data_IF_929069447041
#
_entry.id   IF_929069447041
#
_cell.length_a   1.000
_cell.length_b   1.000
_cell.length_c   1.000
_cell.angle_alpha   90.00
_cell.angle_beta   90.00
_cell.angle_gamma   90.00
#
_symmetry.space_group_name_H-M   'P 1'
#
loop_
_entity.id
_entity.type
_entity.pdbx_description
1 polymer ?
#
# COMPACT_ATOMS: atom_id res chain seq x y z
N UNK A 1 -5.00 17.95 -6.84
CA UNK A 1 -3.75 16.73 -7.52
C UNK A 1 -4.09 17.07 -9.13
N UNK A 2 -2.74 16.77 -9.83
CA UNK A 2 -2.46 17.07 -11.30
C UNK A 2 -3.31 15.87 -12.15
N UNK A 3 -4.03 16.02 -13.57
CA UNK A 3 -4.55 14.81 -13.96
C UNK A 3 -3.56 14.02 -14.41
N UNK A 4 -2.02 14.06 -14.37
CA UNK A 4 -1.86 12.83 -14.74
C UNK A 4 -1.39 11.66 -13.55
N UNK A 5 -1.36 12.50 -12.05
CA UNK A 5 -1.64 11.25 -11.44
C UNK A 5 -2.74 10.76 -11.05
N UNK A 6 -3.67 11.03 -11.74
CA UNK A 6 -5.00 10.25 -11.55
C UNK A 6 -5.40 9.31 -11.89
N UNK A 7 -4.86 9.06 -13.02
CA UNK A 7 -4.40 7.64 -13.94
C UNK A 7 -3.86 6.45 -12.73
N UNK A 8 -3.10 7.06 -11.62
CA UNK A 8 -2.49 5.99 -10.93
C UNK A 8 -3.20 5.83 -9.51
N UNK A 9 -4.22 6.36 -9.53
CA UNK A 9 -5.91 5.94 -8.52
C UNK A 9 -5.72 4.75 -8.66
N UNK A 10 -5.48 3.63 -7.57
CA UNK A 10 -5.78 2.32 -7.84
C UNK A 10 -6.81 1.76 -6.35
N UNK A 11 -7.93 1.08 -6.57
CA UNK A 11 -7.95 0.57 -5.13
C UNK A 11 -6.96 -0.11 -4.36
N UNK A 12 -7.65 0.40 -3.40
CA UNK A 12 -6.75 -0.19 -1.95
C UNK A 12 -4.94 0.22 -1.61
N UNK A 13 -5.15 1.84 -2.97
CA UNK A 13 -3.98 2.64 -2.57
C UNK A 13 -4.16 3.55 -2.06
N UNK A 14 -2.92 4.74 -2.15
CA UNK A 14 -3.27 5.92 -1.31
C UNK A 14 -2.13 7.09 -2.14
N UNK A 15 -2.53 7.62 -2.73
CA UNK A 15 -1.41 8.41 -3.12
C UNK A 15 -1.38 10.03 -2.21
N UNK A 16 0.23 9.64 -2.01
CA UNK A 16 0.55 11.19 -1.16
C UNK A 16 1.68 11.85 -1.32
N UNK A 17 1.22 13.41 -1.93
CA UNK A 17 2.05 14.56 -2.40
C UNK A 17 3.21 14.46 -1.16
N UNK A 18 4.08 14.74 -0.77
CA UNK A 18 5.27 14.79 0.73
C UNK A 18 6.28 15.76 -0.33
N UNK A 19 6.61 16.60 -0.02
CA UNK A 19 7.45 17.72 -0.17
C UNK A 19 7.62 17.93 -1.61
N UNK A 20 8.37 16.88 -2.39
CA UNK A 20 8.84 17.96 -4.02
C UNK A 20 8.10 16.15 -4.99
N UNK A 21 7.68 15.16 -4.18
CA UNK A 21 6.84 13.90 -5.18
C UNK A 21 5.65 13.72 -4.39
N UNK A 22 5.30 12.65 -5.76
CA UNK A 22 4.27 11.96 -5.18
C UNK A 22 4.65 10.45 -4.78
N UNK A 23 3.89 10.01 -3.59
CA UNK A 23 4.14 8.90 -3.40
C UNK A 23 2.85 7.95 -3.25
N UNK A 24 3.64 6.37 -3.92
CA UNK A 24 1.41 5.42 -3.74
C UNK A 24 2.08 4.38 -2.67
N UNK A 25 1.42 4.43 -1.90
CA UNK A 25 1.24 3.33 -0.69
C UNK A 25 0.21 2.23 -0.50
N UNK A 26 0.02 1.18 -0.29
CA UNK A 26 -0.80 0.27 -0.11
C UNK A 26 -1.87 0.46 1.03
N UNK A 27 -3.38 0.37 0.73
CA UNK A 27 -3.87 0.87 2.07
C UNK A 27 -4.42 -0.24 2.21
N UNK A 28 -5.02 -1.15 3.50
CA UNK A 28 -6.06 -2.17 3.80
C UNK A 28 -7.17 -1.69 4.47
N UNK A 29 -8.04 -2.35 5.10
CA UNK A 29 -8.89 -1.70 5.65
C UNK A 29 -9.40 -2.89 6.64
N UNK A 30 -9.05 -2.95 7.85
CA UNK A 30 -9.28 -3.85 9.14
C UNK A 30 -10.38 -3.33 9.83
N UNK A 31 -11.13 -4.27 10.32
CA UNK A 31 -12.43 -3.75 11.22
C UNK A 31 -11.82 -4.02 12.48
N UNK A 32 -12.14 -2.96 13.22
CA UNK A 32 -11.53 -2.53 14.35
C UNK A 32 -12.89 -2.84 15.79
N UNK A 33 -12.73 -4.01 16.38
CA UNK A 33 -14.10 -4.30 16.81
C UNK A 33 -14.23 -3.39 18.42
N UNK A 34 -13.32 -2.50 18.79
CA UNK A 34 -13.44 -1.98 19.92
C UNK A 34 -13.71 -0.34 19.78
N UNK A 35 -13.20 0.01 18.75
CA UNK A 35 -14.09 1.26 17.82
C UNK A 35 -15.09 0.78 17.08
N UNK A 36 -15.43 -0.65 17.07
CA UNK A 36 -16.80 -1.17 16.42
C UNK A 36 -16.84 -0.18 14.87
N UNK A 37 -15.70 -0.49 14.27
CA UNK A 37 -15.60 0.44 13.00
C UNK A 37 -14.36 -0.10 12.76
N UNK A 38 -14.68 0.30 10.62
CA UNK A 38 -13.32 -0.49 9.80
C UNK A 38 -12.27 1.16 9.76
N UNK A 39 -11.39 0.21 10.45
CA UNK A 39 -9.69 1.23 10.37
C UNK A 39 -9.38 1.16 9.27
N UNK A 40 -8.66 2.26 8.55
CA UNK A 40 -7.87 2.13 7.09
C UNK A 40 -6.47 2.42 7.71
N UNK A 41 -5.72 0.95 7.30
CA UNK A 41 -4.53 1.20 7.62
C UNK A 41 -3.47 1.73 6.53
N UNK A 42 -2.63 2.38 6.29
CA UNK A 42 -1.73 2.28 5.36
C UNK A 42 -0.89 1.48 5.38
N UNK A 43 -0.30 0.85 4.78
CA UNK A 43 0.79 0.02 4.23
C UNK A 43 1.75 0.46 3.59
N UNK A 44 2.49 -0.42 3.14
CA UNK A 44 4.18 0.00 2.20
C UNK A 44 3.90 0.86 1.57
N UNK A 45 5.08 1.79 0.69
CA UNK A 45 5.73 2.61 -0.11
C UNK A 45 5.71 1.31 -1.11
N UNK A 46 4.47 1.52 -2.10
CA UNK A 46 4.62 0.81 -3.59
C UNK A 46 5.14 1.42 -4.51
N UNK A 47 5.49 2.88 -4.50
CA UNK A 47 7.06 3.29 -5.24
C UNK A 47 6.57 5.21 -5.54
N UNK A 48 7.16 5.85 -6.14
CA UNK A 48 7.04 7.50 -6.61
C UNK A 48 6.46 7.31 -8.08
N UNK A 49 5.99 8.66 -8.07
CA UNK A 49 4.67 8.99 -9.33
C UNK A 49 5.87 10.05 -9.61
N UNK A 50 6.38 10.65 -10.77
CA UNK A 50 6.88 11.43 -11.52
C UNK A 50 6.05 11.77 -12.70
N UNK A 51 5.61 13.17 -13.24
CA UNK A 51 5.56 13.61 -14.42
C UNK A 51 6.03 12.83 -15.79
N UNK A 52 7.95 12.76 -15.79
CA UNK A 52 8.25 12.22 -17.01
C UNK A 52 8.19 10.63 -16.78
N UNK A 53 8.55 10.17 -16.21
CA UNK A 53 8.63 8.37 -16.63
C UNK A 53 7.12 7.88 -15.88
N UNK A 54 6.20 8.17 -14.66
CA UNK A 54 5.05 8.07 -14.22
C UNK A 54 5.38 7.35 -12.90
N UNK A 55 4.30 5.84 -12.91
CA UNK A 55 4.77 5.50 -11.34
C UNK A 55 6.34 4.54 -11.47
N UNK A 56 6.93 4.65 -10.55
CA UNK A 56 7.86 3.69 -10.93
C UNK A 56 8.25 3.06 -9.39
N UNK A 57 7.68 1.85 -9.18
CA UNK A 57 7.51 0.90 -8.11
C UNK A 57 9.01 0.63 -7.24
N UNK A 58 8.38 0.70 -6.20
CA UNK A 58 9.92 0.65 -5.05
C UNK A 58 9.54 -0.79 -5.22
N UNK A 59 10.37 -1.83 -5.45
CA UNK A 59 10.85 -2.78 -4.76
C UNK A 59 11.29 -3.27 -3.32
N UNK A 60 10.71 -3.11 -2.95
CA UNK A 60 11.06 -3.51 -0.97
C UNK A 60 9.94 -3.99 -0.63
N UNK A 61 10.61 -5.15 -0.86
CA UNK A 61 10.41 -6.00 0.21
C UNK A 61 8.20 -6.63 0.85
N UNK A 62 7.83 -7.17 0.31
CA UNK A 62 7.08 -7.75 1.14
C UNK A 62 7.02 -8.01 2.78
N UNK A 63 6.04 -7.63 3.24
CA UNK A 63 5.89 -7.53 4.93
C UNK A 63 5.61 -9.37 4.80
N UNK A 64 6.40 -10.13 5.08
CA UNK A 64 6.45 -11.79 5.47
C UNK A 64 4.74 -11.90 6.24
N UNK A 65 4.08 -11.62 5.91
CA UNK A 65 3.04 -12.18 6.97
C UNK A 65 1.92 -13.51 6.28
N UNK A 66 2.47 -14.38 7.38
CA UNK A 66 2.01 -15.84 6.92
C UNK A 66 2.94 -17.04 6.39
N UNK A 67 4.04 -16.61 5.47
CA UNK A 67 4.68 -17.79 5.32
C UNK A 67 5.32 -18.99 6.52
N UNK A 68 5.11 -18.55 7.98
CA UNK A 68 4.85 -19.28 9.18
C UNK A 68 3.97 -20.42 9.17
N UNK A 69 2.83 -20.14 8.56
CA UNK A 69 1.62 -20.86 9.21
C UNK A 69 1.46 -21.85 8.44
N UNK A 70 1.73 -21.42 7.00
CA UNK A 70 2.12 -22.89 6.16
C UNK A 70 2.89 -24.39 6.09
N UNK A 71 3.74 -23.45 7.01
CA UNK A 71 5.19 -24.35 7.60
C UNK A 71 4.66 -25.27 8.77
N UNK A 72 3.90 -25.01 9.56
CA UNK A 72 3.00 -25.51 10.61
C UNK A 72 2.04 -26.14 10.62
N UNK A 73 0.93 -25.93 9.44
CA UNK A 73 0.10 -27.05 8.94
C UNK A 73 0.50 -28.29 8.36
N UNK A 74 1.50 -28.17 7.90
CA UNK A 74 2.85 -29.60 7.27
C UNK A 74 3.18 -30.46 8.65
N UNK A 75 2.89 -30.50 9.24
CA UNK A 75 3.45 -31.17 10.73
C UNK A 75 3.27 -31.61 11.27
N UNK A 76 1.62 -31.86 11.17
CA UNK A 76 0.43 -32.36 11.99
C UNK A 76 0.11 -33.64 10.71
#
# INVERSE_FOLDING_TARGET
MPEWIQKYKEPKTEIKNIKSGYYKYAVTYKYNPQKKRTDKITGVLLGKITEDEGFIPCLKITPKKNLLKSLMDLVH
#
